data_IF_392849900146
#
_entry.id   IF_392849900146
#
_cell.length_a   1.000
_cell.length_b   1.000
_cell.length_c   1.000
_cell.angle_alpha   90.00
_cell.angle_beta   90.00
_cell.angle_gamma   90.00
#
_symmetry.space_group_name_H-M   'P 1'
#
loop_
_entity.id
_entity.type
_entity.pdbx_description
1 polymer ?
#
# COMPACT_ATOMS: atom_id res chain seq x y z
N UNK A 1 -20.59 -65.09 20.46
CA UNK A 1 -19.22 -64.21 19.95
C UNK A 1 -18.21 -65.06 18.82
N UNK A 2 -18.24 -64.56 17.41
CA UNK A 2 -17.22 -65.30 17.28
C UNK A 2 -17.51 -63.94 15.75
N UNK A 3 -16.06 -63.33 15.35
CA UNK A 3 -15.26 -62.33 14.59
C UNK A 3 -15.65 -62.26 13.46
N UNK A 4 -16.28 -61.39 12.65
CA UNK A 4 -16.66 -61.80 11.20
C UNK A 4 -15.41 -60.63 10.76
N UNK A 5 -14.56 -61.31 9.95
CA UNK A 5 -13.83 -60.87 8.47
C UNK A 5 -14.84 -60.98 7.50
N UNK A 6 -14.36 -60.01 6.79
CA UNK A 6 -15.18 -59.89 5.70
C UNK A 6 -14.33 -58.55 4.84
N UNK A 7 -13.15 -58.91 3.78
CA UNK A 7 -13.11 -58.17 2.42
C UNK A 7 -13.94 -58.18 1.52
N UNK A 8 -14.44 -57.58 1.12
CA UNK A 8 -14.98 -57.50 -0.60
C UNK A 8 -14.76 -56.03 -1.49
N UNK A 9 -13.74 -55.23 -1.98
CA UNK A 9 -13.73 -55.84 -3.42
C UNK A 9 -14.72 -54.70 -4.05
N UNK A 10 -14.44 -53.66 -4.86
CA UNK A 10 -14.61 -53.00 -6.12
C UNK A 10 -16.44 -52.91 -5.85
N UNK A 11 -17.01 -51.48 -6.04
CA UNK A 11 -18.08 -51.18 -6.57
C UNK A 11 -18.09 -50.03 -7.40
N UNK A 12 -17.44 -50.14 -8.87
CA UNK A 12 -17.58 -49.14 -10.02
C UNK A 12 -19.29 -48.54 -10.35
N UNK A 13 -19.19 -47.11 -9.70
CA UNK A 13 -20.17 -46.35 -9.99
C UNK A 13 -19.90 -44.77 -10.29
N UNK A 14 -19.12 -44.57 -11.63
CA UNK A 14 -18.92 -43.56 -12.02
C UNK A 14 -20.56 -42.53 -12.13
N UNK A 15 -20.53 -41.47 -10.89
CA UNK A 15 -21.50 -40.57 -11.34
C UNK A 15 -20.65 -39.19 -11.78
N UNK A 16 -20.91 -39.04 -12.91
CA UNK A 16 -20.69 -37.93 -14.01
C UNK A 16 -21.57 -36.77 -13.57
N UNK A 17 -22.24 -36.62 -12.48
CA UNK A 17 -22.70 -35.54 -11.88
C UNK A 17 -22.82 -35.24 -10.38
N UNK A 18 -21.70 -35.36 -9.71
CA UNK A 18 -21.44 -34.77 -8.35
C UNK A 18 -21.10 -33.25 -8.38
N UNK A 19 -22.15 -32.21 -9.01
CA UNK A 19 -22.07 -31.36 -8.55
C UNK A 19 -21.62 -31.02 -7.11
N UNK A 20 -20.98 -29.18 -7.44
CA UNK A 20 -20.90 -28.38 -6.17
C UNK A 20 -19.74 -28.53 -4.88
N UNK A 21 -18.73 -27.74 -5.78
CA UNK A 21 -17.64 -26.84 -5.74
C UNK A 21 -17.74 -27.07 -4.04
N UNK A 22 -16.15 -27.36 -3.88
CA UNK A 22 -15.85 -26.96 -2.25
C UNK A 22 -15.89 -25.66 -1.87
N UNK A 23 -15.99 -24.89 -0.79
CA UNK A 23 -16.61 -23.28 -0.44
C UNK A 23 -15.24 -22.40 -1.05
N UNK A 24 -13.86 -22.67 -1.35
CA UNK A 24 -12.11 -22.45 -1.10
C UNK A 24 -12.12 -21.46 -2.74
N UNK A 25 -12.86 -22.37 -3.46
CA UNK A 25 -12.59 -21.71 -5.01
C UNK A 25 -13.40 -21.02 -5.01
N UNK A 26 -14.61 -20.66 -4.36
CA UNK A 26 -15.77 -19.52 -4.84
C UNK A 26 -15.32 -18.42 -4.01
N UNK A 27 -14.49 -18.76 -2.84
CA UNK A 27 -14.08 -17.58 -2.22
C UNK A 27 -12.72 -17.18 -2.98
N UNK A 28 -12.18 -17.71 -3.48
CA UNK A 28 -10.85 -17.26 -4.34
C UNK A 28 -11.62 -16.20 -5.35
N UNK A 29 -12.74 -16.64 -6.00
CA UNK A 29 -13.58 -15.98 -7.10
C UNK A 29 -13.63 -14.70 -6.76
N UNK A 30 -14.37 -14.60 -5.33
CA UNK A 30 -14.70 -12.96 -4.94
C UNK A 30 -13.59 -12.34 -4.71
N UNK A 31 -12.57 -13.13 -4.20
CA UNK A 31 -11.44 -12.35 -4.12
C UNK A 31 -10.40 -11.72 -5.34
N UNK A 32 -10.44 -12.63 -6.20
CA UNK A 32 -9.86 -12.58 -7.62
C UNK A 32 -11.15 -11.26 -8.06
N UNK A 33 -12.31 -11.27 -7.92
CA UNK A 33 -12.90 -9.91 -8.57
C UNK A 33 -12.81 -8.56 -7.73
N UNK A 34 -12.92 -8.73 -5.94
CA UNK A 34 -12.68 -7.66 -5.56
C UNK A 34 -11.10 -6.69 -6.01
N UNK A 35 -10.03 -7.98 -6.02
CA UNK A 35 -8.63 -6.58 -6.55
C UNK A 35 -8.61 -6.55 -8.67
N UNK A 36 -9.79 -7.14 -9.03
CA UNK A 36 -10.14 -6.45 -10.50
C UNK A 36 -10.71 -5.45 -10.19
N UNK A 37 -11.67 -4.53 -9.08
CA UNK A 37 -12.47 -3.73 -8.83
C UNK A 37 -11.15 -2.38 -8.64
N UNK A 38 -10.16 -2.88 -7.79
CA UNK A 38 -9.10 -2.01 -7.44
C UNK A 38 -8.45 -1.71 -8.43
N UNK A 39 -8.38 -2.78 -9.45
CA UNK A 39 -7.10 -2.85 -10.83
C UNK A 39 -7.96 -1.51 -11.41
N UNK A 40 -8.91 -1.70 -11.49
CA UNK A 40 -10.02 -0.63 -12.46
C UNK A 40 -9.71 0.62 -11.78
N UNK A 41 -10.23 0.35 -10.75
CA UNK A 41 -9.80 2.05 -9.99
C UNK A 41 -8.44 2.61 -10.34
N UNK A 42 -7.74 2.12 -9.92
CA UNK A 42 -6.47 2.55 -9.85
C UNK A 42 -5.81 2.44 -11.53
N UNK A 43 -5.85 1.95 -12.56
CA UNK A 43 -6.06 2.32 -13.94
C UNK A 43 -6.83 3.11 -14.16
N UNK A 44 -8.05 3.72 -14.06
CA UNK A 44 -8.73 4.99 -14.17
C UNK A 44 -8.13 5.93 -13.87
N UNK A 45 -7.85 6.02 -12.29
CA UNK A 45 -6.97 7.15 -12.27
C UNK A 45 -5.74 7.25 -12.67
N UNK A 46 -4.94 6.47 -12.99
CA UNK A 46 -3.63 6.53 -13.84
C UNK A 46 -4.22 6.84 -15.26
N UNK A 47 -5.40 6.51 -16.16
CA UNK A 47 -5.50 6.79 -17.52
C UNK A 47 -6.09 8.46 -17.26
N UNK A 48 -6.89 8.51 -16.68
CA UNK A 48 -7.46 10.02 -16.31
C UNK A 48 -6.07 11.06 -15.46
N UNK A 49 -5.06 10.62 -14.97
CA UNK A 49 -4.10 11.67 -14.92
C UNK A 49 -3.36 11.85 -16.16
N UNK A 50 -3.10 11.51 -17.26
CA UNK A 50 -2.57 11.20 -18.39
C UNK A 50 -3.51 12.14 -18.87
N UNK A 51 -4.90 11.36 -19.48
CA UNK A 51 -6.00 12.34 -20.02
C UNK A 51 -5.60 14.19 -19.78
N UNK A 52 -5.72 14.51 -18.50
CA UNK A 52 -5.59 15.43 -18.09
C UNK A 52 -4.74 16.53 -17.79
N UNK A 53 -3.66 15.23 -18.51
CA UNK A 53 -1.97 16.03 -18.86
C UNK A 53 -1.92 16.38 -17.24
N UNK A 54 -1.89 15.85 -16.06
CA UNK A 54 -1.84 16.12 -14.09
C UNK A 54 -1.02 14.94 -14.44
N UNK A 55 0.18 15.12 -14.41
CA UNK A 55 1.25 13.85 -14.09
C UNK A 55 1.60 13.98 -12.29
N UNK A 56 1.00 14.36 -11.57
CA UNK A 56 0.84 14.13 -10.39
C UNK A 56 -0.34 13.09 -9.90
N UNK A 57 -1.15 12.55 -11.20
CA UNK A 57 -1.92 11.39 -10.55
C UNK A 57 -2.64 11.99 -9.47
N UNK A 58 -4.15 12.54 -9.62
CA UNK A 58 -4.57 12.72 -8.50
C UNK A 58 -5.58 11.45 -8.22
N UNK A 59 -5.93 10.82 -6.93
CA UNK A 59 -6.81 9.73 -6.93
C UNK A 59 -7.71 10.40 -6.44
N UNK A 60 -8.17 10.39 -7.43
CA UNK A 60 -10.22 10.74 -7.33
C UNK A 60 -10.96 9.68 -7.21
N UNK A 61 -10.64 8.93 -8.35
CA UNK A 61 -11.62 7.48 -7.52
C UNK A 61 -11.39 6.03 -6.93
N UNK A 62 -10.10 6.04 -7.17
CA UNK A 62 -9.27 5.21 -5.59
C UNK A 62 -9.22 5.93 -4.88
N UNK A 63 -9.92 6.38 -3.94
CA UNK A 63 -9.78 7.21 -2.57
C UNK A 63 -10.30 6.60 -1.25
N UNK A 64 -9.27 6.99 0.09
CA UNK A 64 -9.23 6.27 0.81
C UNK A 64 -10.74 6.53 1.72
N UNK A 65 -11.42 5.93 1.43
CA UNK A 65 -13.01 5.60 1.70
C UNK A 65 -13.32 4.06 2.39
N UNK A 66 -14.66 4.49 2.97
CA UNK A 66 -14.51 3.28 3.85
C UNK A 66 -15.21 2.32 2.83
N UNK A 67 -15.67 2.60 1.56
CA UNK A 67 -16.29 1.64 0.43
C UNK A 67 -14.85 0.74 0.10
N UNK A 68 -13.57 1.93 -0.06
CA UNK A 68 -12.47 0.96 -0.87
C UNK A 68 -11.75 0.39 0.24
N UNK A 69 -11.69 1.00 1.28
CA UNK A 69 -11.42 -0.26 2.91
C UNK A 69 -12.26 -1.25 2.65
N UNK A 70 -13.17 -1.64 2.67
CA UNK A 70 -14.18 -3.15 2.44
C UNK A 70 -13.83 -3.80 1.23
N UNK A 71 -13.30 -2.98 0.34
CA UNK A 71 -13.09 -3.77 -1.28
C UNK A 71 -11.44 -4.97 -0.56
N UNK A 72 -10.89 -3.31 -0.46
CA UNK A 72 -9.55 -3.85 0.02
C UNK A 72 -9.65 -5.24 1.06
N UNK A 73 -10.24 -5.03 1.84
CA UNK A 73 -10.50 -6.33 3.18
C UNK A 73 -10.92 -7.38 2.30
N UNK A 74 -11.84 -7.29 1.59
CA UNK A 74 -12.01 -8.32 0.26
C UNK A 74 -11.02 -9.00 -0.29
N UNK A 75 -10.63 -8.28 -1.06
CA UNK A 75 -9.46 -8.66 -2.18
C UNK A 75 -8.30 -9.16 -1.10
N UNK A 76 -8.09 -8.92 0.12
CA UNK A 76 -7.25 -9.75 0.68
C UNK A 76 -7.60 -10.31 1.33
N UNK A 77 -8.15 -11.11 1.48
CA UNK A 77 -8.97 -12.02 2.82
C UNK A 77 -7.74 -13.14 2.49
N UNK A 78 -7.29 -13.53 1.66
CA UNK A 78 -6.58 -14.80 1.73
C UNK A 78 -5.15 -14.69 2.61
N UNK A 79 -4.17 -14.13 2.34
CA UNK A 79 -2.89 -13.33 3.39
C UNK A 79 -3.46 -13.53 4.94
N UNK A 80 -4.87 -12.91 4.82
CA UNK A 80 -5.05 -13.45 6.76
C UNK A 80 -6.19 -14.31 6.83
N UNK A 81 -5.94 -14.79 6.14
CA UNK A 81 -6.23 -16.38 6.45
C UNK A 81 -5.66 -17.24 7.42
N UNK A 82 -5.72 -17.48 8.84
CA UNK A 82 -4.82 -18.34 9.85
C UNK A 82 -5.07 -19.98 9.61
N UNK A 83 -6.26 -20.12 8.97
CA UNK A 83 -7.55 -21.17 9.37
C UNK A 83 -6.78 -22.51 8.63
N UNK A 84 -6.04 -21.90 7.25
CA UNK A 84 -5.86 -23.31 6.05
C UNK A 84 -4.56 -23.59 5.96
N UNK A 85 -4.05 -24.79 6.40
CA UNK A 85 -2.06 -25.03 6.40
C UNK A 85 -2.65 -24.91 4.74
N UNK A 86 -1.26 -23.91 4.47
CA UNK A 86 -1.23 -23.49 2.82
C UNK A 86 0.46 -23.80 2.23
N UNK A 87 0.60 -24.99 2.25
CA UNK A 87 2.28 -25.19 2.27
C UNK A 87 2.35 -25.15 0.93
N UNK A 88 1.69 -25.25 -0.05
CA UNK A 88 2.33 -25.24 -1.57
C UNK A 88 3.20 -24.00 -1.97
N UNK A 89 4.00 -23.94 -2.89
CA UNK A 89 4.81 -22.85 -3.44
C UNK A 89 4.14 -21.71 -3.75
N UNK A 90 2.57 -21.86 -4.64
CA UNK A 90 1.93 -21.24 -5.44
C UNK A 90 1.27 -20.61 -4.44
N UNK A 91 0.65 -21.40 -2.87
CA UNK A 91 0.15 -20.81 -1.85
C UNK A 91 0.81 -19.75 -1.39
N UNK A 92 2.21 -19.95 -1.12
CA UNK A 92 3.17 -19.09 0.12
C UNK A 92 3.32 -17.74 -1.59
N UNK A 93 3.63 -17.94 -2.33
CA UNK A 93 3.44 -16.56 -3.16
C UNK A 93 2.51 -15.95 -3.66
N UNK A 94 1.27 -16.60 -3.60
CA UNK A 94 -0.12 -15.55 -2.97
C UNK A 94 -0.29 -15.01 -1.91
N UNK A 95 0.06 -15.62 -0.45
CA UNK A 95 0.37 -14.63 0.43
C UNK A 95 1.23 -13.70 0.42
N UNK A 96 2.16 -14.04 -0.14
CA UNK A 96 3.40 -12.62 -0.78
C UNK A 96 3.00 -11.79 -1.52
N UNK A 97 1.99 -12.37 -3.14
CA UNK A 97 1.14 -11.31 -3.71
C UNK A 97 0.52 -10.39 -2.98
N UNK A 98 -0.67 -10.81 -2.13
CA UNK A 98 -1.35 -10.33 -0.92
C UNK A 98 -0.95 -8.82 -0.22
N UNK A 99 0.25 -9.96 0.31
CA UNK A 99 0.66 -8.30 1.10
C UNK A 99 1.21 -7.31 0.34
N UNK A 100 2.02 -7.89 -0.42
CA UNK A 100 2.47 -6.70 -1.57
C UNK A 100 1.35 -5.85 -2.19
N UNK A 101 0.47 -6.61 -1.94
CA UNK A 101 -0.61 -5.83 -3.00
C UNK A 101 -1.37 -4.92 -1.55
N UNK A 102 -1.40 -5.21 -0.78
CA UNK A 102 -1.50 -4.11 0.18
C UNK A 102 -0.75 -2.83 0.36
N UNK A 103 0.53 -3.33 0.15
CA UNK A 103 1.68 -2.30 0.25
C UNK A 103 1.25 -1.66 -1.12
N UNK A 104 1.27 -1.86 -2.07
CA UNK A 104 0.84 -0.78 -3.12
C UNK A 104 -0.01 -0.36 -3.38
N UNK A 105 -1.31 -0.93 -2.78
CA UNK A 105 -2.44 0.32 -2.30
C UNK A 105 -2.21 0.74 -1.46
N UNK A 106 -1.58 0.98 -0.43
CA UNK A 106 -1.51 2.54 0.25
C UNK A 106 -0.90 3.05 -0.37
N UNK A 107 0.56 2.90 -0.74
CA UNK A 107 1.39 3.79 -1.11
C UNK A 107 0.74 4.93 -2.54
N UNK A 108 -0.16 3.73 -3.02
CA UNK A 108 -1.02 4.25 -4.52
C UNK A 108 -2.38 5.43 -4.05
N UNK A 109 -2.90 4.92 -2.80
CA UNK A 109 -4.16 5.65 -1.61
C UNK A 109 -3.40 6.80 -1.27
N UNK A 110 -2.04 7.15 -0.95
CA UNK A 110 -1.97 8.25 0.08
C UNK A 110 -2.12 9.69 -0.17
N UNK A 111 -2.39 10.00 -1.38
CA UNK A 111 -2.67 11.97 -2.46
C UNK A 111 -4.03 12.16 -1.80
N UNK A 112 -5.03 10.72 -1.71
CA UNK A 112 -6.27 10.49 -1.52
C UNK A 112 -6.91 11.43 -0.03
N UNK A 113 -5.77 11.15 0.70
CA UNK A 113 -6.04 11.62 2.11
C UNK A 113 -6.10 13.54 2.15
N UNK A 114 -5.70 14.08 1.30
CA UNK A 114 -5.70 15.18 0.74
C UNK A 114 -7.14 15.82 0.51
N UNK A 115 -7.71 14.84 0.09
CA UNK A 115 -9.19 15.15 -0.81
C UNK A 115 -10.22 14.78 0.40
N UNK A 116 -10.22 14.56 1.59
CA UNK A 116 -11.24 14.12 2.24
C UNK A 116 -11.57 14.99 3.48
N UNK A 117 -12.39 14.90 4.11
CA UNK A 117 -12.48 16.00 5.24
C UNK A 117 -11.51 15.57 6.40
N UNK A 118 -11.18 16.64 7.52
CA UNK A 118 -10.42 15.86 8.64
C UNK A 118 -10.75 14.55 9.23
N UNK A 119 -11.99 14.94 9.80
CA UNK A 119 -12.54 13.64 10.67
C UNK A 119 -12.77 12.56 9.80
N UNK A 120 -12.79 12.89 8.13
CA UNK A 120 -13.14 11.34 7.28
C UNK A 120 -11.72 10.86 7.43
N UNK A 121 -10.91 11.32 6.98
CA UNK A 121 -9.44 11.37 6.80
C UNK A 121 -8.96 10.21 8.32
N UNK A 122 -9.59 10.66 9.13
CA UNK A 122 -8.79 10.32 10.50
C UNK A 122 -9.69 8.86 10.49
N UNK A 123 -11.13 8.70 10.47
CA UNK A 123 -11.70 7.96 10.66
C UNK A 123 -10.94 6.45 9.96
N UNK A 124 -11.12 6.57 8.34
CA UNK A 124 -10.54 5.71 7.43
C UNK A 124 -9.28 5.41 7.51
N UNK A 125 -8.50 6.12 8.25
CA UNK A 125 -7.09 6.09 8.32
C UNK A 125 -7.16 4.66 9.82
N UNK A 126 -7.75 5.16 10.90
CA UNK A 126 -8.01 4.22 12.35
C UNK A 126 -8.39 2.54 11.41
N UNK A 127 -9.28 2.80 10.76
CA UNK A 127 -9.88 1.47 9.60
C UNK A 127 -8.60 1.02 9.29
N UNK A 128 -8.01 1.50 8.22
CA UNK A 128 -7.35 0.95 7.74
C UNK A 128 -5.81 0.64 8.65
N UNK A 129 -5.78 1.17 9.40
CA UNK A 129 -4.28 1.07 10.41
C UNK A 129 -4.73 -0.64 11.06
N UNK A 130 -6.34 -0.51 11.89
CA UNK A 130 -6.59 -1.90 12.29
C UNK A 130 -6.69 -2.86 11.29
N UNK A 131 -6.83 -2.62 10.16
CA UNK A 131 -6.61 -3.59 9.28
C UNK A 131 -5.48 -4.55 8.67
N UNK A 132 -4.27 -3.41 8.77
CA UNK A 132 -3.13 -3.38 8.02
C UNK A 132 -2.49 -4.20 9.66
N UNK A 133 -2.97 -3.68 10.35
CA UNK A 133 -2.35 -4.87 12.01
C UNK A 133 -2.35 -6.43 12.31
N UNK A 134 -3.89 -6.30 11.71
CA UNK A 134 -4.45 -7.62 11.71
C UNK A 134 -3.68 -8.45 10.63
N UNK A 135 -3.48 -8.33 9.30
CA UNK A 135 -2.90 -8.33 8.27
C UNK A 135 -1.19 -9.00 8.74
N UNK A 136 -0.56 -7.67 9.70
CA UNK A 136 0.98 -8.22 9.99
C UNK A 136 0.66 -8.73 10.82
N UNK A 137 0.12 -9.08 11.92
CA UNK A 137 -0.02 -10.35 13.26
C UNK A 137 -0.14 -11.65 12.39
N UNK A 138 -1.10 -11.91 11.83
CA UNK A 138 -1.94 -13.03 10.78
C UNK A 138 -0.67 -13.65 9.65
N UNK A 139 0.24 -12.89 9.71
CA UNK A 139 1.48 -13.58 8.28
C UNK A 139 2.38 -13.80 9.61
N UNK A 140 2.95 -12.60 10.64
CA UNK A 140 3.58 -13.00 11.45
C UNK A 140 3.86 -14.15 12.48
N UNK A 141 1.97 -14.82 12.87
CA UNK A 141 2.01 -15.97 13.03
C UNK A 141 2.28 -16.84 11.85
N UNK A 142 2.10 -16.97 11.03
CA UNK A 142 2.05 -17.94 9.80
C UNK A 142 3.93 -18.31 9.35
N UNK A 143 4.73 -17.37 9.97
CA UNK A 143 6.10 -17.00 9.96
C UNK A 143 7.01 -18.31 10.94
N UNK A 144 6.07 -17.76 12.40
CA UNK A 144 6.45 -18.17 13.07
C UNK A 144 5.81 -19.67 13.42
N UNK A 145 4.79 -20.56 13.11
CA UNK A 145 4.52 -21.88 12.96
C UNK A 145 5.04 -22.52 11.93
N UNK A 146 5.75 -21.88 11.30
CA UNK A 146 7.03 -22.66 10.07
C UNK A 146 6.26 -23.05 9.10
N UNK A 147 5.01 -22.69 8.46
CA UNK A 147 3.81 -22.86 7.47
C UNK A 147 4.94 -22.27 5.90
N UNK A 148 5.16 -20.71 6.19
CA UNK A 148 6.07 -20.38 5.47
C UNK A 148 7.43 -20.81 5.50
N UNK A 149 7.95 -21.42 4.72
CA UNK A 149 9.43 -22.09 4.62
C UNK A 149 10.40 -21.80 3.54
N UNK A 150 10.57 -21.14 2.57
CA UNK A 150 10.47 -21.46 1.52
C UNK A 150 11.26 -19.54 1.28
N UNK A 151 10.33 -18.46 1.77
CA UNK A 151 10.50 -17.20 1.30
C UNK A 151 10.85 -16.56 2.54
N UNK A 152 10.67 -17.12 3.79
CA UNK A 152 11.06 -16.22 4.94
C UNK A 152 11.83 -14.84 5.13
N UNK A 153 12.75 -14.52 4.13
CA UNK A 153 13.62 -13.34 4.25
C UNK A 153 12.62 -11.85 3.51
N UNK A 154 11.88 -12.44 2.07
CA UNK A 154 11.19 -12.12 1.64
C UNK A 154 10.28 -11.18 2.07
N UNK A 155 9.28 -12.17 2.87
CA UNK A 155 7.73 -12.04 3.32
C UNK A 155 8.44 -10.38 4.68
N UNK A 156 9.45 -11.24 5.16
CA UNK A 156 10.21 -10.37 6.53
C UNK A 156 10.10 -8.65 5.65
N UNK A 157 11.21 -8.45 4.66
CA UNK A 157 10.88 -6.95 3.79
C UNK A 157 9.83 -6.16 3.32
N UNK A 158 8.97 -7.35 2.89
CA UNK A 158 7.42 -6.76 2.53
C UNK A 158 6.60 -6.22 3.96
N UNK A 159 6.80 -7.12 5.01
CA UNK A 159 6.32 -6.54 6.51
C UNK A 159 6.88 -5.11 6.75
N UNK A 160 8.05 -5.48 7.04
CA UNK A 160 8.97 -4.07 7.30
C UNK A 160 8.47 -2.83 6.62
N UNK A 161 8.31 -2.53 4.95
CA UNK A 161 7.79 -2.01 3.76
C UNK A 161 6.22 -1.75 4.13
N UNK A 162 5.72 -2.67 4.59
CA UNK A 162 4.07 -2.51 4.81
C UNK A 162 3.89 -1.37 6.07
N UNK A 163 4.72 -1.36 7.24
CA UNK A 163 4.67 -0.62 8.67
C UNK A 163 5.27 0.61 7.96
N UNK A 164 6.61 1.04 7.26
CA UNK A 164 6.81 2.19 6.57
C UNK A 164 5.76 2.49 6.06
N UNK A 165 5.47 1.96 5.27
CA UNK A 165 3.93 2.81 4.84
C UNK A 165 2.86 3.00 5.31
N UNK A 166 2.60 2.64 6.43
CA UNK A 166 1.50 2.86 7.68
C UNK A 166 2.07 4.10 7.91
N UNK A 167 3.03 4.35 8.62
CA UNK A 167 3.75 6.01 8.99
C UNK A 167 3.79 6.52 8.29
N UNK A 168 4.06 6.36 7.32
CA UNK A 168 4.10 7.31 5.98
C UNK A 168 2.13 8.01 5.73
N UNK A 169 1.86 6.71 5.73
CA UNK A 169 -0.02 7.53 5.58
C UNK A 169 -0.59 8.32 6.85
N UNK A 170 -0.08 8.22 7.64
CA UNK A 170 -0.25 8.90 9.33
C UNK A 170 0.32 10.15 8.91
N UNK A 171 1.71 10.46 8.90
CA UNK A 171 2.42 11.60 8.80
C UNK A 171 1.78 12.18 7.91
N UNK A 172 1.33 11.84 6.29
CA UNK A 172 0.86 12.78 5.57
C UNK A 172 -0.75 12.70 5.63
N UNK A 173 -1.20 12.12 6.58
CA UNK A 173 -3.15 12.89 7.51
C UNK A 173 -2.77 14.07 7.89
N UNK A 174 -1.76 14.42 9.17
CA UNK A 174 -1.02 15.33 9.99
C UNK A 174 -1.10 16.40 9.19
N UNK A 175 0.07 16.41 8.22
CA UNK A 175 0.52 17.26 7.25
C UNK A 175 -0.42 18.01 5.70
N UNK A 176 -1.25 17.14 5.71
CA UNK A 176 -2.86 17.39 4.71
C UNK A 176 -3.51 18.48 5.44
N UNK A 177 -3.93 18.41 6.59
CA UNK A 177 -4.45 19.37 7.82
C UNK A 177 -3.59 20.85 8.32
N UNK A 178 -2.80 20.00 8.50
CA UNK A 178 -1.85 21.67 8.78
C UNK A 178 -1.65 22.52 7.65
N UNK A 179 -1.61 21.81 6.16
CA UNK A 179 -1.69 22.41 5.20
C UNK A 179 -2.85 23.35 4.67
N UNK A 180 -4.41 22.60 5.09
CA UNK A 180 -5.26 22.89 5.13
C UNK A 180 -5.40 24.50 6.10
N UNK A 181 -5.27 24.13 7.00
CA UNK A 181 -5.32 25.16 8.07
C UNK A 181 -4.71 26.46 7.82
N UNK A 182 -2.92 26.11 7.77
CA UNK A 182 -2.36 27.35 7.30
C UNK A 182 -2.65 27.88 5.89
N UNK A 183 -3.77 27.53 4.87
CA UNK A 183 -3.93 27.95 3.82
C UNK A 183 -4.93 28.98 4.14
N UNK A 184 -6.25 28.23 4.98
CA UNK A 184 -7.53 29.25 5.61
C UNK A 184 -6.47 30.74 6.37
N UNK A 185 -5.90 30.46 7.36
CA UNK A 185 -5.30 31.70 7.51
C UNK A 185 -4.46 32.39 7.06
N UNK A 186 -3.57 32.19 5.85
CA UNK A 186 -3.37 32.82 5.04
C UNK A 186 -4.18 33.60 4.02
N UNK A 187 -5.13 32.83 3.70
CA UNK A 187 -6.38 33.80 3.69
C UNK A 187 -6.90 34.74 4.15
N UNK A 188 -7.09 34.50 5.25
CA UNK A 188 -8.10 35.38 6.37
C UNK A 188 -6.51 36.31 6.47
N UNK A 189 -5.85 36.19 7.21
CA UNK A 189 -4.61 37.13 7.06
C UNK A 189 -4.43 38.55 5.93
N UNK A 190 -4.90 37.49 4.83
CA UNK A 190 -4.81 38.15 3.50
C UNK A 190 -5.95 39.29 3.27
N UNK A 191 -6.66 39.04 3.80
CA UNK A 191 -8.21 39.70 3.72
C UNK A 191 -8.45 40.57 4.70
N UNK A 192 -7.95 40.53 5.93
CA UNK A 192 -7.70 41.75 7.19
C UNK A 192 -6.81 42.55 6.50
N UNK A 193 -5.53 41.98 6.39
CA UNK A 193 -4.54 43.60 6.22
C UNK A 193 -5.47 44.42 4.86
N UNK A 194 -5.65 45.72 5.20
CA UNK A 194 -6.03 46.94 4.86
C UNK A 194 -4.90 47.30 3.51
N UNK A 195 -4.04 46.80 3.58
CA UNK A 195 -2.80 48.09 3.03
C UNK A 195 -2.45 47.02 1.52
N UNK A 196 -2.67 46.43 1.50
CA UNK A 196 -2.69 45.55 0.14
C UNK A 196 -3.72 45.94 -1.51
N UNK A 197 -2.53 45.95 -2.36
CA UNK A 197 -3.84 46.35 -3.66
C UNK A 197 -4.56 45.03 -3.69
N UNK A 198 -5.54 45.49 -4.44
CA UNK A 198 -6.82 43.86 -4.32
C UNK A 198 -6.21 43.02 -5.36
N UNK A 199 -5.92 43.27 -6.47
CA UNK A 199 -4.87 42.48 -7.34
C UNK A 199 -3.67 41.57 -6.64
N UNK A 200 -2.98 42.40 -5.99
CA UNK A 200 -1.85 41.61 -4.78
C UNK A 200 -2.52 40.30 -4.06
N UNK A 201 -3.69 40.47 -3.31
CA UNK A 201 -4.62 40.12 -2.78
C UNK A 201 -4.91 39.12 -3.78
N UNK A 202 -5.68 38.77 -4.59
CA UNK A 202 -6.27 38.11 -5.46
C UNK A 202 -4.92 37.28 -6.26
N UNK A 203 -3.76 37.88 -6.25
CA UNK A 203 -2.35 36.96 -6.90
C UNK A 203 -1.97 36.12 -5.63
N UNK A 204 -2.22 36.66 -4.50
CA UNK A 204 -1.65 36.06 -3.36
C UNK A 204 -2.84 34.89 -3.22
N UNK A 205 -3.62 35.29 -2.84
CA UNK A 205 -4.76 34.14 -2.77
C UNK A 205 -5.08 33.32 -3.81
N UNK A 206 -4.94 33.35 -5.03
CA UNK A 206 -4.51 32.58 -6.28
C UNK A 206 -3.30 31.74 -6.42
N UNK A 207 -2.48 31.94 -6.25
CA UNK A 207 -1.05 31.85 -6.26
C UNK A 207 -1.13 30.76 -5.07
N UNK A 208 -1.17 30.91 -3.89
CA UNK A 208 -1.85 30.22 -2.53
C UNK A 208 -2.87 28.87 -2.76
N UNK A 209 -3.79 29.71 -3.37
CA UNK A 209 -4.96 28.47 -3.68
C UNK A 209 -4.77 27.42 -4.71
N UNK A 210 -3.82 27.96 -5.91
CA UNK A 210 -3.32 27.05 -6.64
C UNK A 210 -2.56 26.01 -6.63
N UNK A 211 -1.98 26.78 -5.84
CA UNK A 211 -0.08 25.93 -5.06
C UNK A 211 -0.58 25.17 -4.02
N UNK A 212 -1.88 25.30 -2.83
CA UNK A 212 -2.59 24.24 -2.03
C UNK A 212 -3.49 23.54 -2.25
N UNK A 213 -3.74 23.01 -3.81
CA UNK A 213 -4.21 21.98 -3.78
C UNK A 213 -3.75 20.76 -3.19
N UNK A 214 -4.54 20.43 -2.03
CA UNK A 214 -3.94 19.68 -1.61
C UNK A 214 -3.12 18.23 -1.41
N UNK A 215 -3.67 17.50 -2.28
CA UNK A 215 -2.93 16.44 -3.57
C UNK A 215 -1.96 17.20 -4.35
N UNK A 216 -2.04 18.39 -4.65
CA UNK A 216 -0.81 18.88 -5.23
C UNK A 216 0.52 18.99 -4.60
N UNK A 217 0.19 19.46 -3.05
CA UNK A 217 1.20 19.80 -2.48
C UNK A 217 1.89 18.35 -1.89
N UNK A 218 0.87 17.26 -1.57
CA UNK A 218 1.68 15.89 -1.28
C UNK A 218 1.95 15.17 -2.12
N UNK A 219 1.89 15.34 -3.34
CA UNK A 219 2.83 14.88 -5.10
C UNK A 219 4.15 15.70 -4.76
N UNK A 220 4.37 16.61 -4.26
CA UNK A 220 5.68 17.24 -4.06
C UNK A 220 6.72 17.06 -2.46
N UNK A 221 6.09 16.46 -2.01
CA UNK A 221 6.70 16.09 -0.64
C UNK A 221 7.70 14.71 -0.29
N UNK A 222 8.49 14.63 0.41
CA UNK A 222 9.33 13.71 0.62
C UNK A 222 8.75 12.14 1.05
N UNK A 223 7.63 12.54 1.61
CA UNK A 223 6.71 11.30 1.13
C UNK A 223 6.74 10.21 -0.18
N UNK A 224 6.16 11.06 -1.11
CA UNK A 224 6.11 10.46 -2.83
C UNK A 224 7.32 9.34 -3.18
N UNK A 225 8.59 9.96 -2.53
CA UNK A 225 10.05 9.21 -2.58
C UNK A 225 9.80 8.16 -1.83
N UNK A 226 9.41 8.48 -0.46
CA UNK A 226 9.51 6.66 0.13
C UNK A 226 8.64 5.79 -0.34
N UNK A 227 7.47 6.23 -0.72
CA UNK A 227 6.22 5.35 -1.10
C UNK A 227 6.82 5.15 -2.40
N UNK A 228 7.49 5.76 -3.32
CA UNK A 228 7.97 5.17 -4.42
C UNK A 228 8.95 4.23 -4.31
N UNK A 229 10.31 4.26 -3.89
CA UNK A 229 10.67 3.19 -3.31
C UNK A 229 10.37 2.27 -2.86
N UNK A 230 9.88 2.22 -1.72
CA UNK A 230 9.11 1.16 -0.77
C UNK A 230 8.15 0.52 -2.35
N UNK A 231 7.33 0.90 -3.47
CA UNK A 231 6.63 0.23 -4.41
C UNK A 231 7.67 -0.40 -5.43
N UNK A 232 8.62 0.18 -5.35
CA UNK A 232 9.34 -0.65 -6.28
C UNK A 232 10.53 -1.90 -5.43
N UNK A 233 10.50 -1.78 -4.76
CA UNK A 233 11.16 -2.79 -3.75
C UNK A 233 10.56 -3.95 -3.57
N UNK A 234 8.70 -3.47 -3.05
CA UNK A 234 7.63 -4.88 -2.98
C UNK A 234 7.44 -5.52 -4.54
N UNK A 235 7.27 -4.56 -5.88
CA UNK A 235 7.14 -4.95 -6.63
C UNK A 235 8.22 -6.15 -7.24
N UNK A 236 9.61 -5.70 -6.82
CA UNK A 236 10.64 -6.17 -7.33
C UNK A 236 10.91 -7.77 -6.96
N UNK A 237 10.60 -7.58 -5.56
CA UNK A 237 10.45 -8.50 -4.46
C UNK A 237 9.63 -9.50 -5.35
N UNK A 238 8.00 -9.16 -5.27
CA UNK A 238 7.36 -10.35 -6.17
C UNK A 238 7.57 -10.61 -7.44
N UNK A 239 7.91 -9.43 -8.42
CA UNK A 239 8.59 -10.22 -9.89
C UNK A 239 10.38 -11.59 -9.17
N UNK A 240 10.37 -10.97 -8.75
CA UNK A 240 12.02 -11.92 -8.21
C UNK A 240 11.02 -13.67 -8.11
N UNK A 241 10.48 -13.53 -6.67
CA UNK A 241 9.55 -14.80 -6.47
C UNK A 241 8.83 -15.28 -7.91
N UNK A 242 8.17 -14.87 -8.53
CA UNK A 242 7.13 -15.28 -9.52
C UNK A 242 8.40 -15.33 -10.72
N UNK A 243 9.37 -15.12 -10.95
CA UNK A 243 10.28 -15.44 -11.60
C UNK A 243 11.40 -17.05 -11.43
N UNK A 244 11.83 -17.12 -10.17
CA UNK A 244 11.79 -17.82 -9.41
C UNK A 244 11.32 -19.16 -9.29
N UNK A 245 10.07 -19.51 -8.65
CA UNK A 245 8.51 -20.29 -8.89
C UNK A 245 8.35 -20.74 -10.50
N UNK A 246 8.79 -20.00 -11.42
CA UNK A 246 8.92 -19.79 -12.90
C UNK A 246 9.78 -21.17 -13.42
N UNK A 247 11.21 -20.65 -12.93
CA UNK A 247 12.59 -21.36 -13.06
C UNK A 247 12.43 -22.82 -12.37
N UNK A 248 12.06 -22.72 -11.64
CA UNK A 248 12.11 -24.05 -10.50
C UNK A 248 10.78 -25.41 -11.39
N UNK A 249 10.47 -24.95 -12.41
CA UNK A 249 8.92 -25.56 -12.76
C UNK A 249 8.31 -26.00 -11.28
N UNK A 250 8.30 -25.41 -10.62
CA UNK A 250 7.43 -25.32 -8.66
C UNK A 250 6.00 -24.92 -9.30
N UNK A 251 5.36 -24.02 -10.39
CA UNK A 251 4.77 -23.71 -11.37
C UNK A 251 3.98 -24.42 -12.12
N UNK A 252 4.26 -25.72 -12.58
CA UNK A 252 3.94 -26.57 -13.24
C UNK A 252 2.57 -27.34 -12.47
N UNK A 253 1.64 -26.63 -13.57
CA UNK A 253 0.19 -26.09 -13.53
C UNK A 253 -0.24 -27.85 -13.48
N UNK A 254 -0.05 -28.71 -13.28
CA UNK A 254 -0.17 -30.02 -12.94
C UNK A 254 -0.92 -30.62 -11.54
N UNK A 255 -1.79 -30.59 -11.09
CA UNK A 255 -2.63 -31.12 -10.32
C UNK A 255 -2.07 -31.28 -8.62
N UNK A 256 -1.56 -29.98 -8.41
CA UNK A 256 -1.36 -29.17 -7.22
C UNK A 256 -2.61 -28.93 -6.25
N UNK A 257 -2.44 -29.98 -4.89
CA UNK A 257 -3.66 -29.57 -3.98
C UNK A 257 -3.89 -28.72 -3.35
N UNK A 258 -3.90 -27.67 -4.30
CA UNK A 258 -4.53 -25.98 -3.19
C UNK A 258 -5.93 -26.26 -2.99
N UNK A 259 -6.55 -26.46 -2.09
CA UNK A 259 -7.37 -25.92 -1.26
C UNK A 259 -8.58 -25.36 -2.45
N UNK A 260 -7.92 -24.17 -3.16
CA UNK A 260 -8.34 -22.90 -4.10
C UNK A 260 -8.57 -22.72 -5.43
N UNK A 261 -7.64 -24.17 -5.74
CA UNK A 261 -7.54 -25.23 -6.95
C UNK A 261 -7.45 -23.68 -8.36
N UNK A 262 -8.16 -23.59 -9.56
CA UNK A 262 -7.43 -22.34 -10.31
C UNK A 262 -7.65 -21.22 -9.85
N UNK A 263 -8.83 -21.06 -8.64
CA UNK A 263 -8.83 -19.98 -8.22
C UNK A 263 -7.61 -19.17 -7.96
N UNK A 264 -6.55 -19.54 -6.98
CA UNK A 264 -5.42 -19.17 -6.74
C UNK A 264 -4.72 -18.53 -7.49
N UNK A 265 -4.07 -19.22 -9.39
CA UNK A 265 -3.75 -18.05 -10.12
C UNK A 265 -4.70 -17.04 -10.43
N UNK A 266 -6.16 -16.93 -10.47
CA UNK A 266 -6.78 -15.65 -10.65
C UNK A 266 -5.98 -14.74 -9.76
N UNK A 267 -6.35 -14.91 -8.30
CA UNK A 267 -6.19 -14.08 -7.57
C UNK A 267 -4.66 -13.20 -7.80
N UNK A 268 -3.21 -14.53 -7.88
CA UNK A 268 -2.14 -14.39 -7.65
C UNK A 268 -1.94 -12.86 -9.19
N UNK A 269 -2.42 -13.56 -10.30
CA UNK A 269 -2.00 -12.93 -11.48
C UNK A 269 -2.61 -11.26 -11.73
N UNK A 270 -3.72 -11.41 -11.08
CA UNK A 270 -4.86 -10.09 -10.69
C UNK A 270 -4.11 -9.39 -9.72
N UNK A 271 -3.28 -9.57 -8.64
CA UNK A 271 -2.63 -9.06 -7.33
C UNK A 271 -1.47 -8.68 -8.25
N UNK A 272 -0.50 -9.52 -8.96
CA UNK A 272 0.85 -8.96 -9.79
C UNK A 272 0.07 -7.68 -10.52
N UNK A 273 -0.89 -7.52 -11.49
CA UNK A 273 -0.94 -6.76 -12.22
C UNK A 273 -1.09 -5.17 -11.64
N UNK A 274 -2.12 -5.81 -10.98
CA UNK A 274 -2.21 -4.22 -9.89
C UNK A 274 -0.86 -3.28 -9.20
N UNK A 275 -0.42 -4.61 -8.50
CA UNK A 275 0.85 -4.10 -8.15
C UNK A 275 1.91 -3.53 -9.44
N UNK A 276 2.08 -4.03 -10.42
CA UNK A 276 2.96 -3.44 -11.23
C UNK A 276 2.27 -2.14 -11.97
N UNK A 277 1.20 -1.66 -11.80
CA UNK A 277 0.16 -0.69 -12.23
C UNK A 277 0.34 0.42 -11.16
N UNK A 278 0.22 0.38 -10.43
CA UNK A 278 0.44 1.00 -8.83
C UNK A 278 1.64 1.72 -8.87
N UNK A 279 2.40 0.98 -9.00
CA UNK A 279 4.20 0.60 -8.67
C UNK A 279 4.22 1.79 -10.13
N UNK A 280 3.99 1.81 -11.44
CA UNK A 280 3.79 2.32 -12.31
C UNK A 280 2.80 3.66 -11.89
N UNK A 281 1.85 4.05 -11.64
CA UNK A 281 1.62 5.39 -11.03
C UNK A 281 2.42 5.91 -9.83
N UNK A 282 2.94 5.20 -9.03
CA UNK A 282 4.15 5.75 -7.79
C UNK A 282 4.88 6.34 -8.30
N UNK A 283 5.98 5.70 -9.63
CA UNK A 283 7.03 6.26 -10.36
C UNK A 283 6.51 7.67 -10.86
N UNK A 284 5.41 7.17 -11.89
CA UNK A 284 5.14 9.04 -12.53
C UNK A 284 5.13 10.21 -11.77
N UNK A 285 4.43 9.65 -10.06
CA UNK A 285 4.49 10.57 -9.27
C UNK A 285 5.75 11.47 -8.67
N UNK A 286 6.91 10.00 -8.39
CA UNK A 286 7.95 10.70 -7.96
C UNK A 286 8.27 11.57 -9.24
N UNK A 287 8.46 11.18 -10.57
CA UNK A 287 9.13 11.31 -11.76
C UNK A 287 8.23 13.23 -11.77
N UNK A 288 7.11 13.27 -11.69
CA UNK A 288 6.65 14.59 -11.43
C UNK A 288 7.10 15.97 -10.49
N UNK A 289 7.44 15.26 -9.53
CA UNK A 289 7.80 16.17 -8.41
C UNK A 289 9.79 16.21 -8.63
N UNK A 290 10.67 15.06 -9.28
CA UNK A 290 12.16 15.50 -9.79
C UNK A 290 11.89 16.95 -11.01
N UNK A 291 10.43 16.63 -11.72
CA UNK A 291 10.88 17.63 -13.21
C UNK A 291 10.24 18.64 -12.69
N UNK A 292 9.84 19.27 -11.14
CA UNK A 292 9.12 20.36 -10.54
C UNK A 292 9.76 20.79 -8.95
N UNK A 293 11.37 20.43 -9.39
CA UNK A 293 11.76 21.04 -7.93
C UNK A 293 11.06 22.55 -7.44
N UNK A 294 10.95 21.96 -6.03
CA UNK A 294 11.06 23.60 -5.49
C UNK A 294 11.63 24.97 -5.34
N UNK A 295 11.45 25.65 -6.38
CA UNK A 295 12.68 26.68 -6.23
C UNK A 295 12.50 27.15 -4.80
N UNK A 296 14.22 26.82 -4.28
CA UNK A 296 14.91 27.37 -2.62
C UNK A 296 14.03 28.53 -2.17
N UNK A 297 13.32 29.22 -2.80
CA UNK A 297 12.35 30.46 -2.47
C UNK A 297 11.35 30.11 -1.60
N UNK A 298 11.03 29.19 -2.02
CA UNK A 298 9.48 28.58 -1.30
C UNK A 298 9.36 28.04 -0.12
N UNK A 299 10.40 26.95 -0.09
CA UNK A 299 11.14 26.60 1.23
C UNK A 299 11.28 27.67 2.82
N UNK A 300 12.32 29.02 2.09
CA UNK A 300 12.54 29.82 2.86
C UNK A 300 11.14 30.97 3.49
N UNK A 301 10.11 31.09 2.05
CA UNK A 301 9.23 31.80 2.99
C UNK A 301 8.28 31.21 3.52
N UNK A 302 7.90 29.77 3.28
CA UNK A 302 7.40 28.73 4.57
C UNK A 302 8.17 28.85 6.06
N UNK A 303 9.84 28.80 5.98
CA UNK A 303 10.40 28.66 7.09
C UNK A 303 10.09 30.44 7.59
N UNK A 304 10.18 31.20 6.53
CA UNK A 304 9.88 32.79 7.08
C UNK A 304 8.43 33.11 7.93
N UNK A 305 7.27 32.30 7.04
CA UNK A 305 6.22 32.56 7.90
C UNK A 305 5.93 31.88 9.49
N UNK A 306 6.28 30.18 9.25
CA UNK A 306 6.22 29.33 10.33
C UNK A 306 6.80 30.20 11.29
N UNK A 307 8.39 31.09 11.01
CA UNK A 307 9.31 30.88 12.03
C UNK A 307 8.50 32.54 12.60
N UNK A 308 7.34 33.46 12.23
CA UNK A 308 6.47 34.18 12.68
C UNK A 308 5.57 33.83 13.62
N UNK A 309 5.13 32.51 13.32
CA UNK A 309 3.56 31.71 14.32
C UNK A 309 4.48 30.66 15.06
N UNK A 310 5.84 30.59 15.38
CA UNK A 310 6.14 30.00 16.53
C UNK A 310 5.93 30.64 17.48
N UNK A 311 5.06 31.46 17.96
CA UNK A 311 4.48 31.85 19.27
C UNK A 311 4.14 30.53 19.90
N UNK A 312 4.25 30.29 20.72
CA UNK A 312 3.63 28.63 21.45
C UNK A 312 2.27 29.29 21.55
N UNK A 313 1.02 28.21 21.70
CA UNK A 313 -0.25 27.99 21.68
C UNK A 313 -0.41 27.12 22.71
N UNK A 314 -0.69 27.62 24.21
CA UNK A 314 -0.22 27.17 25.12
C UNK A 314 -1.61 25.46 24.95
N UNK A 315 -1.16 24.44 24.60
CA UNK A 315 -1.88 23.09 24.92
C UNK A 315 -1.92 22.23 23.33
N UNK A 316 -1.11 22.57 22.50
CA UNK A 316 -0.63 21.39 21.27
C UNK A 316 0.51 21.02 21.22
N UNK A 317 0.42 19.28 21.48
CA UNK A 317 1.97 18.92 21.83
C UNK A 317 2.96 19.52 20.53
N UNK A 318 4.12 20.03 20.91
CA UNK A 318 5.14 20.64 19.93
C UNK A 318 5.65 19.91 18.91
N UNK A 319 5.54 20.55 17.73
CA UNK A 319 5.67 19.80 16.16
C UNK A 319 7.51 19.57 16.38
N UNK A 320 8.36 19.69 16.90
CA UNK A 320 9.78 19.54 16.95
C UNK A 320 9.63 17.91 17.33
N UNK A 321 8.64 17.64 18.48
CA UNK A 321 9.03 16.20 18.45
C UNK A 321 9.14 15.14 16.81
N UNK A 322 7.93 15.32 16.27
CA UNK A 322 7.74 14.92 14.90
C UNK A 322 8.76 14.95 13.86
N UNK A 323 9.40 16.16 14.06
CA UNK A 323 10.98 16.52 12.93
C UNK A 323 12.17 15.27 13.58
N UNK A 324 12.35 15.55 15.11
CA UNK A 324 12.96 14.46 15.91
C UNK A 324 12.68 13.06 15.64
N UNK A 325 11.47 13.10 15.35
CA UNK A 325 11.27 11.13 14.86
C UNK A 325 11.36 11.44 13.49
N UNK A 326 11.12 11.72 12.58
CA UNK A 326 11.37 11.94 11.13
C UNK A 326 13.26 11.77 10.69
N UNK A 327 13.65 12.17 11.69
CA UNK A 327 15.56 12.59 11.52
C UNK A 327 15.86 11.06 11.47
N UNK A 328 15.61 10.35 12.51
CA UNK A 328 16.67 9.00 12.31
C UNK A 328 15.70 7.99 11.16
N UNK A 329 14.77 8.45 10.44
CA UNK A 329 13.76 7.71 9.31
C UNK A 329 15.16 7.45 8.12
N UNK A 330 15.55 8.61 7.25
CA UNK A 330 16.35 8.54 6.04
C UNK A 330 17.61 7.12 6.43
N UNK A 331 18.33 7.30 7.94
CA UNK A 331 18.85 5.96 7.91
C UNK A 331 18.39 5.15 8.04
N UNK A 332 17.31 4.71 8.75
CA UNK A 332 16.46 3.56 8.97
C UNK A 332 15.82 2.66 7.88
N UNK A 333 15.80 3.49 7.02
CA UNK A 333 15.63 3.20 5.41
C UNK A 333 16.40 2.62 4.95
N UNK A 334 17.46 3.36 4.84
CA UNK A 334 19.15 2.86 3.89
C UNK A 334 19.41 1.75 5.35
N UNK A 335 19.60 1.43 6.56
CA UNK A 335 19.93 0.57 7.70
C UNK A 335 19.18 -0.59 7.01
N UNK A 336 17.59 -0.36 7.18
CA UNK A 336 16.73 -1.36 6.52
C UNK A 336 17.04 -2.37 5.25
N UNK A 337 17.34 -1.36 4.09
CA UNK A 337 17.77 -1.76 2.82
C UNK A 337 19.27 -2.13 3.40
N UNK A 338 20.19 -1.53 3.85
CA UNK A 338 21.38 -2.36 3.83
C UNK A 338 21.50 -3.96 4.95
N UNK A 339 20.92 -3.98 5.77
CA UNK A 339 20.28 -4.35 6.33
C UNK A 339 19.34 -6.08 5.62
N UNK A 340 18.69 -5.45 4.60
CA UNK A 340 18.06 -6.35 3.90
C UNK A 340 18.96 -6.74 3.13
N UNK A 341 20.03 -6.19 2.64
CA UNK A 341 21.05 -6.70 2.01
C UNK A 341 21.62 -7.19 2.64
N UNK A 342 22.54 -7.49 4.25
CA UNK A 342 23.19 -7.76 5.16
C UNK A 342 22.90 -9.68 5.07
N UNK A 343 21.63 -9.60 5.42
CA UNK A 343 20.68 -10.56 5.96
C UNK A 343 20.62 -11.90 4.65
N UNK A 344 19.91 -11.33 3.51
CA UNK A 344 20.35 -11.27 2.53
C UNK A 344 21.29 -12.68 1.87
N UNK A 345 22.90 -11.41 2.16
CA UNK A 345 24.00 -12.58 2.38
C UNK A 345 24.54 -13.02 3.03
N UNK A 346 23.95 -13.02 4.23
CA UNK A 346 23.91 -13.98 5.59
C UNK A 346 23.05 -15.57 5.50
N UNK A 347 21.81 -14.96 4.74
CA UNK A 347 21.08 -16.29 4.74
C UNK A 347 21.40 -17.46 3.47
N UNK A 348 21.87 -16.61 2.68
CA UNK A 348 22.71 -17.61 1.22
C UNK A 348 23.96 -17.69 1.37
N UNK A 349 25.10 -17.21 2.20
CA UNK A 349 26.05 -17.33 2.53
C UNK A 349 26.57 -18.81 3.55
N UNK A 350 25.66 -19.56 3.60
CA UNK A 350 25.51 -20.51 4.63
C UNK A 350 24.79 -21.94 3.74
N UNK A 351 24.77 -21.85 2.35
CA UNK A 351 24.64 -22.85 1.47
C UNK A 351 25.52 -22.91 0.15
N UNK A 352 26.93 -23.53 0.91
CA UNK A 352 27.86 -23.46 0.01
C UNK A 352 28.72 -24.88 1.01
#
# INVERSE_FOLDING_TARGET
>A
MRNQNCNCANGTNADPNSKSSSPMPIIGLYVTGATLVCLLLISMDIFLGFRRRKKWLPCNLFTLNSATLAVLAVATKLPGDLTSSMPSALDQLSKLAGTTFICITMAFLMPSVGLTSFSESISNMISLTIFVISVFVDVCIQMHTGVITSFKADHIVVLCCMIVLLIEMWTSTFTAEDVKVLTSLVIEDSITKTERSLLERLKACYLFGYQTNPQFSFSRQLSCCISCIVSIVCAAILLGEIFRCFVSKELEFRNGQSDYKWSMQGMVVSQTITVLLGCFGTTIRFLSMVKHPLEDKLIVSFSRVAGVFCEPRPGRFPSYIWALLLHPFIPTVYLLASLCFLVRSEVYGKSK
#
